data_IF_970402734658
#
_entry.id   IF_970402734658
#
_cell.length_a   1.000
_cell.length_b   1.000
_cell.length_c   1.000
_cell.angle_alpha   90.00
_cell.angle_beta   90.00
_cell.angle_gamma   90.00
#
_symmetry.space_group_name_H-M   'P 1'
#
loop_
_entity.id
_entity.type
_entity.pdbx_description
1 polymer ?
#
# COMPACT_ATOMS: atom_id res chain seq x y z
N UNK A 1 22.61 0.69 59.47
CA UNK A 1 21.68 1.65 58.86
C UNK A 1 22.76 1.66 56.95
N UNK A 2 21.99 0.86 56.28
CA UNK A 2 21.95 0.82 55.03
C UNK A 2 20.98 0.09 54.52
N UNK A 3 19.66 0.42 54.21
CA UNK A 3 18.35 -0.18 53.68
C UNK A 3 18.84 -0.72 52.12
N UNK A 4 18.49 -1.51 52.02
CA UNK A 4 18.90 -2.42 50.61
C UNK A 4 17.80 -1.85 49.72
N UNK A 5 18.00 -0.87 48.66
CA UNK A 5 16.88 -0.72 47.64
C UNK A 5 16.66 -1.96 46.51
N UNK A 6 15.71 -2.72 46.54
CA UNK A 6 15.05 -3.44 46.05
C UNK A 6 14.63 -3.69 44.91
N UNK A 7 14.75 -4.31 43.39
CA UNK A 7 14.32 -4.65 42.26
C UNK A 7 12.80 -3.90 42.23
N UNK A 8 12.23 -4.14 43.21
CA UNK A 8 10.46 -4.20 43.19
C UNK A 8 10.48 -2.70 43.62
N UNK A 9 11.32 -1.85 43.90
CA UNK A 9 10.51 -0.47 44.12
C UNK A 9 10.84 0.44 42.18
N UNK A 10 11.66 -0.22 42.04
CA UNK A 10 11.75 0.98 40.29
C UNK A 10 10.59 0.00 39.44
N UNK A 11 9.72 -1.05 39.24
CA UNK A 11 8.82 -1.17 39.10
C UNK A 11 7.46 -0.12 39.07
N UNK A 12 7.80 -0.16 40.67
CA UNK A 12 6.20 0.67 40.88
C UNK A 12 6.16 2.10 40.78
N UNK A 13 7.85 2.47 40.42
CA UNK A 13 7.81 4.17 40.14
C UNK A 13 7.80 4.17 38.54
N UNK A 14 8.24 3.06 37.95
CA UNK A 14 7.84 3.34 36.32
C UNK A 14 6.47 3.40 36.48
N UNK A 15 5.65 2.45 36.57
CA UNK A 15 3.98 1.81 36.76
C UNK A 15 3.68 3.23 36.72
N UNK A 16 3.94 3.98 37.82
CA UNK A 16 3.37 5.22 38.29
C UNK A 16 3.58 6.41 37.69
N UNK A 17 5.34 6.63 36.91
CA UNK A 17 5.02 7.30 35.41
C UNK A 17 4.29 7.40 34.28
N UNK A 18 3.99 5.71 33.94
CA UNK A 18 3.06 5.51 33.33
C UNK A 18 1.92 5.94 32.88
N UNK A 19 0.99 5.83 34.34
CA UNK A 19 -0.45 6.01 34.66
C UNK A 19 -0.31 7.44 34.58
N UNK A 20 0.40 8.85 35.35
CA UNK A 20 0.08 9.93 35.50
C UNK A 20 0.49 10.40 33.93
N UNK A 21 0.65 10.07 33.31
CA UNK A 21 1.61 10.44 31.44
C UNK A 21 0.33 9.41 30.35
N UNK A 22 -0.20 8.84 30.93
CA UNK A 22 -1.73 8.42 30.63
C UNK A 22 -2.93 9.15 30.66
N UNK A 23 -2.96 9.82 32.06
CA UNK A 23 -4.28 10.46 31.97
C UNK A 23 -4.09 11.82 31.19
N UNK A 24 -3.27 12.77 31.35
CA UNK A 24 -2.55 13.61 30.23
C UNK A 24 -2.63 13.84 29.15
N UNK A 25 -2.76 12.33 28.32
CA UNK A 25 -2.80 12.44 27.21
C UNK A 25 -3.90 12.51 26.37
N UNK A 26 -5.10 11.06 27.72
CA UNK A 26 -6.20 10.53 26.67
C UNK A 26 -7.58 12.05 26.82
N UNK A 27 -7.11 12.98 27.45
CA UNK A 27 -8.08 14.25 27.74
C UNK A 27 -7.91 14.90 26.40
N UNK A 28 -6.39 15.34 26.06
CA UNK A 28 -6.08 16.53 25.32
C UNK A 28 -6.12 15.14 23.85
N UNK A 29 -6.41 13.80 23.68
CA UNK A 29 -6.81 13.48 22.32
C UNK A 29 -8.23 13.65 21.74
N UNK A 30 -9.25 13.57 22.88
CA UNK A 30 -10.85 14.03 22.41
C UNK A 30 -10.67 14.91 21.30
N UNK A 31 -10.21 16.12 21.89
CA UNK A 31 -10.30 17.47 21.04
C UNK A 31 -9.23 17.56 19.30
N UNK A 32 -8.54 16.74 19.63
CA UNK A 32 -7.40 17.17 18.55
C UNK A 32 -8.21 15.89 17.28
N UNK A 33 -8.87 15.10 17.45
CA UNK A 33 -9.40 14.20 16.38
C UNK A 33 -10.29 14.66 15.53
N UNK A 34 -11.23 15.37 15.96
CA UNK A 34 -11.81 16.12 14.59
C UNK A 34 -11.32 17.31 13.63
N UNK A 35 -10.37 17.78 13.60
CA UNK A 35 -9.52 18.58 13.09
C UNK A 35 -8.40 18.49 12.31
N UNK A 36 -8.07 16.97 12.40
CA UNK A 36 -7.36 16.06 11.11
C UNK A 36 -8.43 15.18 9.68
N UNK A 37 -9.83 15.13 10.23
CA UNK A 37 -10.36 14.42 9.63
C UNK A 37 -10.76 14.90 7.98
N UNK A 38 -10.22 16.40 7.94
CA UNK A 38 -10.41 16.61 6.32
C UNK A 38 -9.34 16.99 6.33
N UNK A 39 -8.37 16.92 4.90
CA UNK A 39 -7.44 17.77 4.59
C UNK A 39 -7.71 18.24 3.27
N UNK A 40 -7.01 19.54 2.77
CA UNK A 40 -7.08 19.98 1.63
C UNK A 40 -5.57 20.22 1.03
N UNK A 41 -5.28 19.56 -0.12
CA UNK A 41 -3.70 20.04 -0.41
C UNK A 41 -3.94 20.57 -1.75
N UNK A 42 -2.26 20.95 -2.36
CA UNK A 42 -2.46 21.42 -3.43
C UNK A 42 -1.75 20.06 -4.47
N UNK A 43 -0.59 19.22 -3.66
CA UNK A 43 0.18 18.61 -4.24
C UNK A 43 -0.67 17.15 -4.16
N UNK A 44 -0.11 16.12 -5.19
CA UNK A 44 -0.80 15.17 -5.16
C UNK A 44 0.24 14.23 -3.82
N UNK A 45 1.86 14.53 -4.04
CA UNK A 45 2.44 14.24 -3.15
C UNK A 45 3.02 14.29 -1.68
N UNK A 46 1.73 15.60 -1.36
CA UNK A 46 1.50 15.65 -0.08
C UNK A 46 0.29 15.24 0.14
N UNK A 47 -0.40 14.88 -0.10
CA UNK A 47 -1.53 14.13 -0.34
C UNK A 47 -1.53 12.84 0.25
N UNK A 48 -0.11 11.98 -0.44
CA UNK A 48 0.66 10.59 -0.62
C UNK A 48 1.42 10.93 0.83
N UNK A 49 2.26 11.73 1.35
CA UNK A 49 2.91 12.04 2.70
C UNK A 49 1.77 12.22 3.91
N UNK A 50 0.50 12.80 3.93
CA UNK A 50 -0.12 12.86 4.31
C UNK A 50 -1.18 11.47 4.70
N UNK A 51 -1.20 10.76 4.33
CA UNK A 51 -1.72 9.12 3.84
C UNK A 51 -0.37 8.56 4.59
N UNK A 52 0.52 8.68 4.34
CA UNK A 52 1.64 7.66 5.47
C UNK A 52 1.83 7.95 6.14
N UNK A 53 1.29 9.61 6.75
CA UNK A 53 1.98 10.05 8.75
C UNK A 53 0.79 9.72 9.08
N UNK A 54 -0.36 9.44 8.78
CA UNK A 54 -1.55 8.62 9.18
C UNK A 54 -1.37 7.43 9.48
N UNK A 55 -0.85 6.54 8.45
CA UNK A 55 -0.97 5.05 8.83
C UNK A 55 0.24 5.18 10.07
N UNK A 56 0.86 6.11 10.21
CA UNK A 56 1.93 5.90 11.21
C UNK A 56 1.54 5.84 12.37
N UNK A 57 0.58 7.35 12.91
CA UNK A 57 0.09 7.36 13.77
C UNK A 57 -0.86 6.99 14.41
N UNK A 58 -1.65 5.80 12.99
CA UNK A 58 -2.49 5.24 13.80
C UNK A 58 -2.41 3.51 13.49
N UNK A 59 -1.17 3.75 13.01
CA UNK A 59 -0.74 1.64 12.49
C UNK A 59 -1.77 0.98 12.20
N UNK A 60 -2.32 1.74 11.30
CA UNK A 60 -3.36 1.11 10.64
C UNK A 60 -2.37 0.96 8.97
N UNK A 61 -3.14 0.30 8.19
CA UNK A 61 -2.53 0.51 6.66
C UNK A 61 -3.58 -0.07 6.06
N UNK A 62 -3.22 0.59 4.45
CA UNK A 62 -4.40 1.05 3.75
C UNK A 62 -3.82 0.28 2.21
N UNK A 63 -4.96 -0.17 1.26
CA UNK A 63 -4.81 -0.95 -0.14
C UNK A 63 -5.32 -0.18 -0.49
N UNK A 64 -5.25 0.02 -2.21
CA UNK A 64 -6.16 0.51 -2.90
C UNK A 64 -7.14 -0.04 -3.48
N UNK A 65 -8.70 0.53 -2.67
CA UNK A 65 -9.92 -0.26 -2.91
C UNK A 65 -10.49 -0.31 -4.38
N UNK A 66 -9.95 1.39 -5.15
CA UNK A 66 -10.75 1.63 -6.27
C UNK A 66 -10.00 3.09 -6.55
N UNK A 67 -9.76 3.14 -7.67
CA UNK A 67 -8.77 4.21 -8.34
C UNK A 67 -9.45 4.37 -9.89
N UNK A 68 -10.63 5.70 -9.93
CA UNK A 68 -10.31 5.82 -11.09
C UNK A 68 -9.74 7.03 -12.10
N UNK A 69 -9.63 6.25 -13.45
CA UNK A 69 -8.55 6.33 -14.43
C UNK A 69 -7.78 7.43 -14.69
N UNK A 70 -8.69 9.19 -14.41
CA UNK A 70 -8.05 10.53 -14.31
C UNK A 70 -7.44 10.94 -13.20
N UNK A 71 -7.48 10.08 -12.51
CA UNK A 71 -7.09 10.16 -10.83
C UNK A 71 -5.72 10.73 -10.83
N UNK A 72 -5.24 11.72 -10.48
CA UNK A 72 -3.47 12.31 -10.12
C UNK A 72 -3.20 12.73 -11.71
N UNK A 73 -3.91 12.72 -12.73
CA UNK A 73 -3.53 13.37 -13.89
C UNK A 73 -3.80 14.94 -14.26
N UNK A 74 -2.15 15.33 -13.86
CA UNK A 74 -2.41 16.61 -13.93
C UNK A 74 -2.21 17.64 -14.85
N UNK A 75 -2.13 17.22 -16.18
CA UNK A 75 -2.46 17.10 -17.44
C UNK A 75 -3.84 17.38 -17.97
N UNK A 76 -5.02 16.87 -16.81
CA UNK A 76 -6.03 16.81 -17.19
C UNK A 76 -6.76 18.35 -17.54
N UNK A 77 -7.35 17.99 -18.90
CA UNK A 77 -7.91 19.40 -19.04
C UNK A 77 -9.52 19.27 -19.02
N UNK A 78 -10.07 19.72 -18.59
CA UNK A 78 -11.94 19.49 -18.62
C UNK A 78 -12.26 20.02 -20.20
N UNK A 79 -13.40 19.36 -20.53
CA UNK A 79 -14.05 19.78 -21.63
C UNK A 79 -15.22 20.99 -21.18
N UNK A 80 -15.98 21.24 -21.99
CA UNK A 80 -16.76 22.30 -22.20
C UNK A 80 -18.53 21.90 -21.50
N UNK A 81 -18.30 20.27 -21.99
CA UNK A 81 -19.21 19.48 -20.86
C UNK A 81 -19.44 19.13 -19.48
N UNK A 82 -18.00 19.33 -18.88
CA UNK A 82 -17.61 19.15 -17.71
C UNK A 82 -18.32 19.44 -16.68
N UNK A 83 -19.02 18.93 -15.57
CA UNK A 83 -19.86 19.18 -14.35
C UNK A 83 -19.44 19.79 -13.44
N UNK A 84 -20.04 21.66 -13.00
CA UNK A 84 -18.87 22.21 -12.55
C UNK A 84 -19.73 22.07 -11.08
N UNK A 85 -19.24 22.09 -10.32
CA UNK A 85 -19.53 21.78 -8.71
C UNK A 85 -18.92 22.54 -7.79
N UNK A 86 -19.82 23.40 -6.99
CA UNK A 86 -19.78 24.33 -5.70
C UNK A 86 -19.71 24.03 -4.43
N UNK A 87 -19.75 22.28 -3.76
CA UNK A 87 -20.26 22.14 -3.03
C UNK A 87 -19.70 20.66 -2.93
N UNK A 88 -19.07 20.23 -2.06
CA UNK A 88 -18.18 18.77 -2.40
C UNK A 88 -19.34 17.68 -1.71
N UNK A 89 -19.28 16.28 -2.42
CA UNK A 89 -20.00 15.03 -2.64
C UNK A 89 -19.99 15.10 -0.92
N UNK A 90 -21.13 14.43 -0.17
CA UNK A 90 -21.17 14.01 1.46
C UNK A 90 -20.83 12.64 1.35
N UNK A 91 -20.11 12.22 2.21
CA UNK A 91 -19.53 11.02 2.33
C UNK A 91 -19.60 10.74 4.17
N UNK A 92 -20.19 10.07 4.43
CA UNK A 92 -20.57 9.56 5.35
C UNK A 92 -20.97 10.80 6.74
N UNK A 93 -21.94 11.81 6.19
CA UNK A 93 -22.22 12.90 6.74
C UNK A 93 -21.14 14.03 6.98
N UNK A 94 -19.86 13.96 6.30
CA UNK A 94 -19.09 14.80 5.83
C UNK A 94 -18.92 15.05 4.26
N UNK A 95 -19.00 17.09 4.82
CA UNK A 95 -19.09 17.53 3.09
C UNK A 95 -17.52 17.41 2.68
N UNK A 96 -17.11 16.75 1.54
CA UNK A 96 -15.95 16.94 1.03
C UNK A 96 -15.56 18.30 1.05
N UNK A 97 -15.91 19.18 0.43
CA UNK A 97 -15.81 20.70 0.39
C UNK A 97 -16.89 21.67 0.55
N UNK A 98 -16.89 22.20 1.51
CA UNK A 98 -18.05 23.33 1.69
C UNK A 98 -17.85 24.59 0.81
N UNK A 99 -18.68 25.19 0.76
CA UNK A 99 -18.97 26.26 -0.47
C UNK A 99 -18.01 26.76 0.24
N UNK A 100 -17.06 27.86 -0.78
CA UNK A 100 -16.04 28.31 -0.65
C UNK A 100 -16.73 29.56 -1.57
N UNK A 101 -17.52 30.09 -1.71
CA UNK A 101 -17.83 30.60 -3.25
C UNK A 101 -16.56 30.02 -4.20
N UNK A 102 -15.97 29.41 -4.41
CA UNK A 102 -15.12 29.03 -5.73
C UNK A 102 -15.69 27.46 -6.77
N UNK A 103 -15.62 27.93 -8.00
CA UNK A 103 -16.28 26.71 -8.14
C UNK A 103 -15.34 25.52 -8.09
N UNK A 104 -15.41 24.58 -8.59
CA UNK A 104 -14.70 23.53 -8.83
C UNK A 104 -15.18 22.17 -10.08
N UNK A 105 -13.84 21.47 -10.55
CA UNK A 105 -14.63 20.29 -11.32
C UNK A 105 -13.29 19.14 -10.27
N UNK A 106 -14.35 17.87 -10.20
CA UNK A 106 -14.04 16.85 -10.13
C UNK A 106 -13.32 15.58 -11.24
N UNK A 107 -12.05 15.85 -10.85
CA UNK A 107 -11.05 14.76 -12.21
C UNK A 107 -11.07 13.81 -11.54
N UNK A 108 -11.49 13.23 -10.58
CA UNK A 108 -11.38 11.12 -10.17
C UNK A 108 -11.48 11.13 -8.58
N UNK A 109 -11.62 10.03 -8.53
CA UNK A 109 -11.64 9.95 -6.69
C UNK A 109 -11.02 8.59 -7.09
N UNK A 110 -9.97 8.62 -5.63
CA UNK A 110 -9.12 6.96 -5.00
C UNK A 110 -9.58 6.55 -3.91
N UNK A 111 -10.14 5.74 -3.36
CA UNK A 111 -10.50 5.27 -2.05
C UNK A 111 -9.68 4.07 -2.38
N UNK A 112 -8.68 3.79 -0.35
CA UNK A 112 -8.00 3.29 0.07
C UNK A 112 -9.25 2.53 1.38
N UNK A 113 -9.13 0.90 1.29
CA UNK A 113 -9.78 0.36 2.28
C UNK A 113 -8.75 -0.08 3.08
N UNK A 114 -9.07 -0.37 4.54
CA UNK A 114 -8.46 -1.32 5.25
C UNK A 114 -7.74 -2.61 4.71
N UNK A 115 -5.74 -2.58 4.80
CA UNK A 115 -5.93 -3.81 4.71
C UNK A 115 -6.41 -5.21 5.39
N UNK A 116 -6.68 -4.79 6.93
CA UNK A 116 -7.82 -6.17 7.30
C UNK A 116 -8.89 -5.78 7.23
N UNK A 117 -9.52 -5.17 5.46
CA UNK A 117 -11.07 -5.30 5.94
C UNK A 117 -11.37 -6.75 4.76
N UNK A 118 -12.42 -6.00 3.83
CA UNK A 118 -13.13 -7.40 3.57
C UNK A 118 -12.24 -8.12 2.39
N UNK A 119 -12.55 -9.16 2.71
CA UNK A 119 -12.01 -10.45 1.56
C UNK A 119 -12.87 -10.55 0.07
N UNK A 120 -11.82 -9.84 -1.19
CA UNK A 120 -12.11 -9.55 -2.11
C UNK A 120 -12.07 -10.43 -3.01
N UNK A 121 -11.13 -11.58 -2.67
CA UNK A 121 -10.63 -12.80 -3.29
C UNK A 121 -10.86 -14.12 -3.11
N UNK A 122 -12.08 -14.05 -2.21
CA UNK A 122 -12.81 -15.43 -1.82
C UNK A 122 -13.32 -16.52 -2.97
N UNK A 123 -13.82 -15.91 -3.77
CA UNK A 123 -14.48 -16.78 -5.11
C UNK A 123 -12.40 -17.31 -5.86
N UNK A 124 -12.24 -16.42 -6.07
CA UNK A 124 -10.49 -16.77 -6.48
C UNK A 124 -9.86 -17.73 -5.35
N UNK A 125 -10.19 -17.85 -4.41
CA UNK A 125 -9.18 -18.78 -2.98
C UNK A 125 -9.87 -20.25 -3.77
N UNK A 126 -11.64 -19.82 -3.38
CA UNK A 126 -12.48 -21.04 -3.80
C UNK A 126 -12.06 -22.14 -4.86
N UNK A 127 -11.93 -21.51 -6.18
CA UNK A 127 -11.57 -21.74 -7.22
C UNK A 127 -9.88 -22.62 -7.14
N UNK A 128 -9.29 -21.79 -6.71
CA UNK A 128 -7.86 -22.29 -6.44
C UNK A 128 -7.59 -23.94 -5.42
N UNK A 129 -8.74 -23.43 -4.40
CA UNK A 129 -8.49 -24.45 -3.28
C UNK A 129 -9.44 -25.99 -4.50
N UNK A 130 -10.26 -25.65 -5.21
CA UNK A 130 -11.02 -26.69 -5.52
C UNK A 130 -10.22 -27.62 -6.98
N UNK A 131 -9.35 -26.44 -7.54
CA UNK A 131 -7.94 -26.65 -8.64
C UNK A 131 -7.23 -27.83 -7.90
N UNK A 132 -6.63 -27.78 -6.59
CA UNK A 132 -5.75 -27.97 -6.35
C UNK A 132 -6.77 -29.39 -5.54
N UNK A 133 -7.33 -29.67 -5.16
CA UNK A 133 -7.82 -30.70 -4.56
C UNK A 133 -8.12 -31.90 -6.20
N UNK A 134 -8.78 -31.02 -7.36
CA UNK A 134 -8.77 -32.04 -7.99
C UNK A 134 -7.58 -32.67 -9.13
N UNK A 135 -6.52 -31.60 -8.63
CA UNK A 135 -5.08 -32.41 -9.23
C UNK A 135 -4.51 -33.54 -7.97
N UNK A 136 -4.93 -33.64 -7.01
CA UNK A 136 -4.54 -34.20 -6.08
C UNK A 136 -5.53 -35.47 -6.15
N UNK A 137 -6.59 -36.01 -6.75
CA UNK A 137 -6.95 -36.89 -6.94
C UNK A 137 -6.87 -37.40 -8.22
N UNK A 138 -5.99 -36.86 -9.09
CA UNK A 138 -5.36 -37.60 -10.47
C UNK A 138 -4.12 -37.93 -9.98
N UNK A 139 -3.46 -36.91 -9.40
CA UNK A 139 -1.75 -37.31 -9.37
C UNK A 139 -1.54 -38.02 -8.25
N UNK A 140 -0.95 -38.69 -8.02
CA UNK A 140 0.07 -39.61 -7.13
C UNK A 140 1.28 -38.03 -6.09
N UNK A 141 0.78 -36.90 -6.23
CA UNK A 141 1.41 -36.28 -5.85
C UNK A 141 1.18 -35.45 -3.99
N UNK A 142 2.44 -35.60 -3.86
CA UNK A 142 2.18 -35.53 -2.16
C UNK A 142 2.46 -33.74 -1.76
N UNK A 143 1.02 -33.58 -2.45
CA UNK A 143 1.21 -32.03 -1.40
C UNK A 143 1.24 -31.82 -0.49
N UNK A 144 2.45 -31.42 0.13
CA UNK A 144 2.47 -30.65 1.53
C UNK A 144 1.38 -29.16 1.66
N UNK A 145 0.64 -29.57 2.45
CA UNK A 145 -0.25 -28.41 2.93
C UNK A 145 0.57 -27.74 4.01
N UNK A 146 0.31 -25.92 4.17
CA UNK A 146 0.61 -25.87 4.91
C UNK A 146 -0.47 -25.94 6.03
N UNK A 147 -0.31 -26.28 7.41
CA UNK A 147 -1.74 -26.06 8.37
C UNK A 147 -1.81 -24.46 8.63
N UNK A 148 -2.59 -24.32 7.83
CA UNK A 148 -3.19 -22.87 8.07
C UNK A 148 -4.74 -22.85 9.23
N UNK A 149 -4.31 -22.07 10.12
CA UNK A 149 -4.89 -21.60 11.46
C UNK A 149 -6.45 -20.67 10.98
N UNK A 150 -5.80 -20.25 10.33
CA UNK A 150 -6.87 -18.72 9.80
C UNK A 150 -6.97 -18.80 8.19
N UNK A 151 -7.88 -19.02 7.93
CA UNK A 151 -7.94 -18.75 5.74
C UNK A 151 -7.60 -17.67 4.87
N UNK A 152 -7.65 -16.32 5.75
CA UNK A 152 -7.38 -15.44 5.39
C UNK A 152 -6.95 -13.85 6.65
N UNK A 153 -5.71 -13.50 6.23
CA UNK A 153 -5.42 -12.96 7.43
C UNK A 153 -7.09 -10.83 7.47
N UNK A 154 -7.98 -11.37 6.52
CA UNK A 154 -8.57 -9.73 6.41
C UNK A 154 -9.82 -10.35 7.65
N UNK A 155 -10.15 -8.98 7.91
CA UNK A 155 -10.95 -9.39 9.13
C UNK A 155 -12.44 -8.38 8.92
N UNK A 156 -12.63 -8.02 8.00
CA UNK A 156 -13.71 -7.35 7.51
C UNK A 156 -13.70 -5.66 7.85
N UNK A 157 -12.78 -5.37 7.95
CA UNK A 157 -12.76 -3.74 8.54
C UNK A 157 -13.56 -2.75 7.79
N UNK A 158 -14.21 -2.17 7.96
CA UNK A 158 -15.33 -0.95 7.15
C UNK A 158 -14.26 -0.27 6.72
N UNK A 159 -13.46 0.03 7.50
CA UNK A 159 -12.35 1.71 7.75
C UNK A 159 -11.84 1.96 6.06
N UNK A 160 -12.00 3.54 5.43
CA UNK A 160 -11.65 3.59 4.01
C UNK A 160 -11.08 4.94 4.40
N UNK A 161 -10.35 5.39 3.42
CA UNK A 161 -9.84 6.96 3.11
C UNK A 161 -10.35 7.25 2.01
N UNK A 162 -10.81 8.44 2.02
CA UNK A 162 -11.71 8.91 0.47
C UNK A 162 -10.69 10.14 -0.05
N UNK A 163 -10.20 10.30 -1.39
CA UNK A 163 -9.53 10.71 -2.03
C UNK A 163 -10.13 11.21 -3.40
N UNK A 164 -10.06 12.31 -3.24
CA UNK A 164 -10.32 13.37 -3.73
C UNK A 164 -9.43 14.48 -5.16
N UNK A 165 -9.30 14.29 -6.02
CA UNK A 165 -8.78 15.11 -7.16
C UNK A 165 -9.79 16.20 -7.61
N UNK A 166 -9.45 17.04 -7.48
CA UNK A 166 -10.21 18.38 -7.63
C UNK A 166 -9.52 19.62 -8.45
N UNK A 167 -10.10 20.67 -9.77
CA UNK A 167 -9.59 21.32 -10.40
C UNK A 167 -10.55 23.18 -9.53
N UNK A 168 -9.73 23.55 -9.06
CA UNK A 168 -10.11 24.78 -8.63
C UNK A 168 -10.02 26.04 -9.47
N UNK A 169 -10.50 26.70 -9.37
CA UNK A 169 -11.17 27.84 -10.31
C UNK A 169 -11.17 29.61 -9.69
N UNK A 170 -10.20 29.85 -8.70
CA UNK A 170 -10.38 31.48 -8.36
C UNK A 170 -10.62 32.36 -9.67
N UNK A 171 -10.33 32.52 -10.29
CA UNK A 171 -10.88 33.86 -11.17
C UNK A 171 -12.89 33.63 -11.35
N UNK A 172 -13.73 32.46 -11.13
CA UNK A 172 -14.62 32.35 -10.76
C UNK A 172 -15.27 32.42 -9.87
N UNK A 173 -14.77 32.81 -8.92
CA UNK A 173 -15.33 33.34 -7.20
C UNK A 173 -16.25 33.97 -7.53
N UNK A 174 -17.48 33.44 -6.62
CA UNK A 174 -18.33 34.48 -5.66
C UNK A 174 -18.30 35.18 -4.47
N UNK A 175 -18.79 36.45 -4.34
CA UNK A 175 -18.80 36.89 -3.13
C UNK A 175 -19.95 36.36 -2.12
N UNK A 176 -21.03 36.23 -2.89
CA UNK A 176 -22.60 35.93 -1.99
C UNK A 176 -22.91 34.41 -2.92
N UNK A 177 -23.94 33.47 -1.97
CA UNK A 177 -24.41 32.39 -2.40
C UNK A 177 -25.75 33.08 -3.08
N UNK A 178 -26.00 32.30 -4.43
CA UNK A 178 -26.87 32.41 -5.33
C UNK A 178 -27.04 31.61 -6.06
N UNK A 179 -28.21 31.00 -6.47
CA UNK A 179 -28.30 29.92 -7.65
C UNK A 179 -28.01 30.34 -8.53
N UNK A 180 -28.62 31.70 -9.39
CA UNK A 180 -28.86 32.39 -10.25
C UNK A 180 -27.51 32.23 -10.82
N UNK A 181 -26.54 33.11 -9.93
CA UNK A 181 -25.05 33.37 -9.58
C UNK A 181 -24.04 32.31 -10.22
N UNK A 182 -24.41 31.43 -9.44
CA UNK A 182 -23.54 30.31 -9.37
C UNK A 182 -23.91 29.63 -10.76
N UNK A 183 -25.28 29.47 -11.39
CA UNK A 183 -25.40 28.98 -12.90
C UNK A 183 -24.90 30.27 -13.84
N UNK A 184 -25.27 31.14 -13.71
CA UNK A 184 -24.14 31.55 -14.59
C UNK A 184 -22.91 32.20 -14.62
N UNK A 185 -21.97 32.07 -13.78
CA UNK A 185 -20.73 31.85 -13.69
C UNK A 185 -20.22 30.43 -13.56
N UNK A 186 -21.16 29.15 -13.86
CA UNK A 186 -20.92 27.82 -14.37
C UNK A 186 -20.80 27.55 -15.79
N UNK A 187 -22.03 28.56 -16.38
CA UNK A 187 -21.83 29.15 -18.05
C UNK A 187 -21.00 29.47 -18.17
N UNK A 188 -20.35 30.94 -17.79
CA UNK A 188 -19.27 31.52 -18.03
C UNK A 188 -18.02 30.48 -17.91
N UNK A 189 -17.81 29.52 -16.70
CA UNK A 189 -16.74 28.95 -16.92
C UNK A 189 -16.41 27.75 -17.67
N UNK A 190 -17.38 27.57 -18.54
CA UNK A 190 -17.62 26.12 -19.37
C UNK A 190 -17.34 26.94 -20.65
N UNK A 191 -17.62 28.02 -20.87
CA UNK A 191 -17.78 28.72 -22.15
C UNK A 191 -15.73 29.15 -22.17
N UNK A 192 -15.65 29.28 -20.73
CA UNK A 192 -13.73 29.98 -20.99
C UNK A 192 -13.17 28.52 -21.21
N UNK A 193 -13.69 27.55 -20.91
CA UNK A 193 -12.57 26.29 -20.65
C UNK A 193 -12.26 25.41 -21.69
N UNK A 194 -13.33 26.06 -22.86
CA UNK A 194 -12.18 25.84 -24.49
C UNK A 194 -10.74 26.97 -24.77
N UNK A 195 -10.79 27.76 -23.75
CA UNK A 195 -9.22 28.97 -23.67
C UNK A 195 -8.67 28.19 -22.43
N UNK A 196 -7.54 28.85 -22.63
CA UNK A 196 -6.40 28.71 -21.45
C UNK A 196 -6.67 29.28 -20.34
N UNK A 197 -7.66 29.01 -19.06
CA UNK A 197 -7.77 29.49 -18.24
C UNK A 197 -6.78 28.99 -16.91
N UNK A 198 -6.18 29.78 -16.42
CA UNK A 198 -5.81 29.53 -15.01
C UNK A 198 -6.68 28.27 -14.23
N UNK A 199 -5.98 27.30 -13.55
CA UNK A 199 -6.50 26.08 -12.63
C UNK A 199 -5.52 25.76 -11.69
N UNK A 200 -5.96 25.49 -10.91
CA UNK A 200 -5.26 24.99 -9.59
C UNK A 200 -5.51 23.58 -9.44
N UNK A 201 -4.78 22.21 -8.90
CA UNK A 201 -4.90 21.43 -8.75
C UNK A 201 -5.59 21.24 -7.15
N UNK A 202 -6.39 20.21 -6.68
CA UNK A 202 -6.60 20.50 -4.85
C UNK A 202 -6.46 18.50 -4.71
N UNK A 203 -6.40 18.28 -3.64
CA UNK A 203 -6.56 16.67 -3.47
C UNK A 203 -7.25 17.00 -1.95
N UNK A 204 -8.52 16.74 -2.02
CA UNK A 204 -9.04 16.44 -0.85
C UNK A 204 -9.39 15.36 0.28
N UNK A 205 -8.75 15.00 1.32
CA UNK A 205 -8.64 13.67 1.78
C UNK A 205 -9.28 13.52 3.17
N UNK A 206 -10.19 12.38 3.42
CA UNK A 206 -10.80 12.27 4.12
C UNK A 206 -10.40 11.19 4.82
N UNK A 207 -10.25 11.18 5.91
CA UNK A 207 -9.45 10.13 6.89
C UNK A 207 -10.67 9.37 8.18
N UNK A 208 -10.64 8.29 7.92
CA UNK A 208 -11.88 7.37 8.94
C UNK A 208 -11.76 7.59 10.23
N UNK A 209 -12.32 8.02 11.37
CA UNK A 209 -12.23 7.90 12.82
C UNK A 209 -11.87 6.64 12.74
N UNK A 210 -11.06 6.49 14.22
CA UNK A 210 -10.27 5.48 14.43
C UNK A 210 -11.70 4.22 15.26
N UNK A 211 -12.77 4.56 15.33
CA UNK A 211 -14.14 4.11 15.55
C UNK A 211 -14.53 3.47 14.62
N UNK A 212 -13.96 3.75 13.03
CA UNK A 212 -14.50 2.96 12.26
C UNK A 212 -13.71 1.85 11.87
N UNK A 213 -12.55 2.01 12.78
CA UNK A 213 -11.70 0.03 13.03
C UNK A 213 -11.87 -0.95 13.61
N UNK A 214 -13.06 -1.40 12.58
CA UNK A 214 -14.20 -2.47 13.38
C UNK A 214 -13.17 -3.86 13.45
N UNK A 215 -13.57 -5.12 14.29
CA UNK A 215 -12.54 -6.18 14.36
C UNK A 215 -10.94 -6.27 14.14
N UNK A 216 -10.65 -5.14 14.85
CA UNK A 216 -9.10 -5.85 14.59
C UNK A 216 -9.08 -4.14 15.54
N UNK A 217 -7.57 -4.51 16.40
CA UNK A 217 -6.82 -3.37 17.11
C UNK A 217 -6.06 -2.36 16.51
N UNK A 218 -6.11 -1.03 16.75
CA UNK A 218 -5.54 -0.08 16.31
C UNK A 218 -4.69 0.75 17.05
N UNK A 219 -4.85 0.96 18.31
CA UNK A 219 -4.18 0.98 19.34
C UNK A 219 -3.73 -0.29 20.22
N UNK A 220 -2.48 0.27 21.06
CA UNK A 220 -1.50 -0.58 21.65
C UNK A 220 -0.59 -2.09 20.96
N UNK A 221 -0.67 -2.67 21.82
CA UNK A 221 0.79 -3.74 21.39
C UNK A 221 0.83 -4.52 20.52
N UNK A 222 -1.10 -4.91 20.62
CA UNK A 222 -1.22 -5.87 19.32
C UNK A 222 -1.24 -4.97 18.00
N UNK A 223 -1.76 -3.59 17.57
CA UNK A 223 -1.44 -3.13 16.55
C UNK A 223 -0.65 -3.10 15.89
N UNK A 224 0.81 -3.29 16.84
CA UNK A 224 2.41 -3.61 15.70
C UNK A 224 2.58 -4.69 15.20
N UNK A 225 2.01 -5.86 15.58
CA UNK A 225 2.07 -7.47 14.66
C UNK A 225 1.81 -7.35 13.18
N UNK A 226 0.41 -6.04 12.79
CA UNK A 226 0.23 -6.72 11.54
C UNK A 226 0.51 -5.53 10.94
N UNK A 227 1.40 -4.72 11.38
CA UNK A 227 2.00 -3.63 10.67
C UNK A 227 2.65 -4.08 9.05
N UNK A 228 2.95 -3.02 7.93
CA UNK A 228 3.41 -3.89 6.67
C UNK A 228 5.12 -3.14 7.19
N UNK A 229 6.09 -3.14 6.68
CA UNK A 229 7.28 -3.19 6.82
C UNK A 229 7.49 -1.76 5.49
N UNK A 230 8.16 -0.98 6.42
CA UNK A 230 8.41 0.59 5.75
C UNK A 230 9.09 0.44 4.39
N UNK A 231 9.03 1.25 3.13
CA UNK A 231 9.20 0.85 2.27
C UNK A 231 10.59 0.94 1.81
N UNK A 232 11.35 2.04 2.77
CA UNK A 232 12.90 2.43 3.07
C UNK A 232 13.62 1.17 3.78
N UNK A 233 12.80 0.38 4.57
CA UNK A 233 13.35 -0.73 5.50
C UNK A 233 13.72 -2.00 4.28
N UNK A 234 12.47 -2.05 3.72
CA UNK A 234 11.88 -3.14 2.50
C UNK A 234 13.73 -2.85 1.61
N UNK A 235 13.68 -1.55 0.86
CA UNK A 235 14.70 -0.95 -0.24
C UNK A 235 16.03 -1.54 0.71
N UNK A 236 16.39 -0.79 1.38
CA UNK A 236 17.46 -1.63 2.59
C UNK A 236 18.02 -3.12 2.64
N UNK A 237 16.97 -3.48 3.02
CA UNK A 237 17.23 -5.14 3.13
C UNK A 237 17.28 -5.25 1.26
N UNK A 238 16.39 -5.02 0.49
CA UNK A 238 16.97 -5.40 -1.04
C UNK A 238 18.65 -5.13 -1.42
N UNK A 239 18.92 -4.39 -0.81
CA UNK A 239 20.26 -3.58 -1.28
C UNK A 239 21.17 -4.36 -0.88
N UNK A 240 20.67 -4.72 0.62
CA UNK A 240 21.77 -5.99 1.30
C UNK A 240 21.64 -7.31 0.63
N UNK A 241 20.52 -7.49 -0.07
CA UNK A 241 20.25 -9.08 -0.39
C UNK A 241 21.28 -9.01 -2.04
N UNK A 242 21.07 -7.66 -2.60
CA UNK A 242 21.58 -7.70 -4.06
C UNK A 242 23.33 -7.70 -3.95
N UNK A 243 23.91 -7.20 -2.50
CA UNK A 243 25.38 -7.35 -1.82
C UNK A 243 25.81 -8.58 -2.13
N UNK A 244 25.10 -9.46 -2.04
CA UNK A 244 25.38 -11.14 -1.44
C UNK A 244 25.25 -11.09 0.05
N UNK A 245 24.69 -10.64 1.17
CA UNK A 245 24.41 -10.76 2.34
C UNK A 245 22.93 -11.89 2.35
N UNK A 246 23.58 -13.38 2.64
CA UNK A 246 22.45 -14.12 2.46
C UNK A 246 22.39 -14.73 3.96
N UNK A 247 22.69 -14.02 5.05
CA UNK A 247 22.44 -14.20 6.20
C UNK A 247 20.95 -13.45 6.99
N UNK A 248 20.64 -13.94 7.63
CA UNK A 248 19.14 -13.72 7.81
C UNK A 248 19.49 -12.84 9.20
N UNK A 249 20.50 -13.11 9.92
CA UNK A 249 21.10 -12.36 10.97
C UNK A 249 21.62 -11.47 10.86
N UNK A 250 22.15 -11.34 9.94
CA UNK A 250 23.56 -10.58 9.51
C UNK A 250 22.67 -9.12 9.46
N UNK A 251 21.78 -9.44 7.89
CA UNK A 251 21.06 -8.48 7.20
C UNK A 251 19.82 -7.63 8.71
N UNK A 252 19.28 -8.68 9.41
CA UNK A 252 18.60 -7.78 10.76
C UNK A 252 19.51 -6.80 11.62
N UNK A 253 20.81 -7.31 11.83
CA UNK A 253 21.52 -6.18 12.34
C UNK A 253 21.92 -4.99 11.70
N UNK A 254 22.03 -5.53 10.21
CA UNK A 254 22.53 -3.88 9.24
C UNK A 254 21.49 -3.33 9.45
N UNK A 255 20.41 -3.49 9.17
CA UNK A 255 18.42 -3.05 9.03
C UNK A 255 18.16 -2.08 10.67
N UNK A 256 18.74 -3.14 11.68
CA UNK A 256 18.40 -2.59 12.86
C UNK A 256 19.28 -1.37 13.25
N UNK A 257 20.56 -1.53 12.71
CA UNK A 257 21.74 -0.48 12.89
C UNK A 257 21.31 0.90 11.50
N UNK A 258 21.16 0.73 10.52
CA UNK A 258 20.44 1.51 9.48
C UNK A 258 18.96 2.21 10.18
N UNK A 259 17.99 1.52 10.75
CA UNK A 259 16.54 2.36 11.42
C UNK A 259 17.75 3.23 12.52
N UNK A 260 18.67 2.70 13.46
CA UNK A 260 18.72 3.30 14.34
C UNK A 260 19.72 4.64 14.27
N UNK A 261 20.37 4.64 13.32
CA UNK A 261 21.55 5.76 13.01
C UNK A 261 21.68 6.61 11.67
N UNK A 262 20.85 5.92 10.58
CA UNK A 262 20.80 6.17 9.52
C UNK A 262 19.30 7.25 9.54
N UNK A 263 18.19 6.15 9.47
CA UNK A 263 16.80 6.93 9.46
C UNK A 263 16.32 7.42 10.54
N UNK A 264 16.74 7.32 11.56
CA UNK A 264 16.34 8.08 12.75
C UNK A 264 17.18 9.18 13.98
N UNK A 265 18.84 9.00 12.84
CA UNK A 265 19.86 9.91 13.61
C UNK A 265 19.43 10.98 13.80
N UNK A 266 19.94 11.44 15.60
CA UNK A 266 19.48 12.97 16.27
C UNK A 266 17.85 12.18 16.69
N UNK A 267 17.04 12.14 16.24
CA UNK A 267 15.78 12.13 16.62
C UNK A 267 15.23 10.71 18.27
N UNK A 268 14.32 10.43 18.35
CA UNK A 268 13.76 9.67 19.53
C UNK A 268 13.91 8.59 18.59
N UNK A 269 14.10 7.30 19.13
CA UNK A 269 13.60 6.31 18.54
C UNK A 269 12.28 5.88 18.02
N UNK A 270 11.52 5.43 17.12
CA UNK A 270 10.80 4.87 17.31
C UNK A 270 9.98 3.83 18.08
N UNK A 271 8.80 3.53 18.70
CA UNK A 271 8.63 2.36 19.35
C UNK A 271 9.12 1.09 18.45
N UNK A 272 9.12 0.00 19.03
CA UNK A 272 9.82 -1.32 18.24
C UNK A 272 8.81 -1.78 17.43
N UNK A 273 8.08 -1.31 16.38
CA UNK A 273 7.22 -1.56 15.78
C UNK A 273 8.13 -2.35 14.79
N UNK A 274 7.18 -3.81 14.36
CA UNK A 274 6.95 -4.12 12.92
C UNK A 274 7.49 -3.61 11.62
N UNK A 275 6.95 -2.19 11.52
CA UNK A 275 7.41 -1.51 10.48
C UNK A 275 8.38 -1.21 10.37
N UNK A 276 9.73 -0.33 11.16
CA UNK A 276 10.87 -0.30 11.30
C UNK A 276 11.76 -1.28 11.37
N UNK A 277 11.28 -2.46 12.47
CA UNK A 277 12.13 -3.59 12.27
C UNK A 277 11.36 -4.38 12.55
N UNK A 278 11.35 -4.76 11.40
CA UNK A 278 10.95 -6.39 10.88
C UNK A 278 11.51 -7.73 11.41
N UNK A 279 10.37 -8.44 11.51
CA UNK A 279 10.72 -9.87 12.07
C UNK A 279 11.90 -10.95 11.24
N UNK A 280 12.44 -11.65 11.58
CA UNK A 280 13.49 -12.68 10.62
C UNK A 280 12.58 -13.28 10.08
N UNK A 281 11.30 -13.44 9.79
CA UNK A 281 10.58 -14.18 8.93
C UNK A 281 9.91 -13.05 7.74
N UNK A 282 9.91 -12.12 7.79
CA UNK A 282 9.73 -11.03 7.27
C UNK A 282 10.84 -10.71 6.18
N UNK A 283 11.96 -10.14 7.15
CA UNK A 283 13.59 -10.65 6.22
C UNK A 283 13.33 -11.69 5.20
N UNK A 284 13.31 -12.73 5.64
CA UNK A 284 13.57 -13.86 4.58
C UNK A 284 12.62 -13.89 4.19
N UNK A 285 11.30 -13.58 3.88
CA UNK A 285 9.87 -13.44 2.78
C UNK A 285 10.82 -12.51 1.87
N UNK A 286 11.33 -11.00 2.37
CA UNK A 286 11.65 -10.06 1.43
C UNK A 286 12.91 -10.81 0.28
N UNK A 287 13.97 -11.39 1.44
CA UNK A 287 14.78 -11.94 0.66
C UNK A 287 14.67 -13.00 -0.29
N UNK A 288 13.72 -13.47 -0.48
CA UNK A 288 13.25 -14.79 -0.80
C UNK A 288 12.58 -14.13 -1.97
N UNK A 289 11.43 -12.70 -2.12
CA UNK A 289 11.32 -11.97 -3.03
C UNK A 289 12.54 -11.39 -4.32
N UNK A 290 13.25 -11.11 -3.32
CA UNK A 290 14.36 -10.77 -4.06
C UNK A 290 15.07 -11.12 -4.82
N UNK A 291 15.44 -12.95 -4.76
CA UNK A 291 15.91 -13.49 -5.06
C UNK A 291 15.38 -14.58 -6.35
N UNK A 292 13.75 -14.52 -6.03
CA UNK A 292 12.88 -15.17 -7.20
C UNK A 292 13.13 -13.73 -8.39
N UNK A 293 12.52 -12.89 -8.07
CA UNK A 293 12.55 -11.78 -8.76
C UNK A 293 14.01 -11.53 -9.72
N UNK A 294 15.27 -11.76 -9.29
CA UNK A 294 16.87 -12.07 -9.90
C UNK A 294 16.80 -13.50 -10.62
N UNK A 295 16.14 -14.53 -10.02
CA UNK A 295 15.87 -15.27 -10.90
C UNK A 295 14.59 -15.44 -12.54
N UNK A 296 13.74 -14.40 -11.98
CA UNK A 296 13.23 -14.25 -13.34
C UNK A 296 13.38 -13.06 -14.12
N UNK A 297 14.55 -12.36 -14.03
CA UNK A 297 15.23 -11.67 -14.89
C UNK A 297 15.05 -11.74 -16.23
N UNK A 298 15.17 -11.13 -17.19
CA UNK A 298 15.71 -11.62 -18.60
C UNK A 298 16.87 -11.95 -18.79
N UNK A 299 17.92 -11.16 -18.15
CA UNK A 299 19.47 -11.06 -17.53
C UNK A 299 19.49 -12.41 -17.67
N UNK A 300 19.19 -12.92 -16.75
CA UNK A 300 20.06 -14.10 -15.80
C UNK A 300 18.96 -15.24 -16.87
N UNK A 301 18.08 -15.45 -17.73
CA UNK A 301 17.26 -16.22 -18.51
C UNK A 301 17.53 -16.08 -19.86
N UNK A 302 18.32 -15.16 -20.42
CA UNK A 302 19.52 -14.91 -21.23
C UNK A 302 20.64 -16.31 -21.13
N UNK A 303 21.42 -15.84 -20.13
CA UNK A 303 22.51 -16.62 -19.80
C UNK A 303 22.20 -17.94 -19.45
N UNK A 304 21.27 -18.31 -19.23
CA UNK A 304 21.24 -19.46 -18.75
C UNK A 304 20.93 -20.53 -20.47
N UNK A 305 20.01 -19.32 -21.24
CA UNK A 305 19.91 -19.98 -22.85
C UNK A 305 21.30 -20.08 -22.96
N UNK A 306 21.94 -19.28 -23.16
CA UNK A 306 22.96 -19.29 -24.12
C UNK A 306 24.07 -20.40 -23.27
N UNK A 307 23.97 -20.83 -21.85
CA UNK A 307 24.98 -21.83 -21.42
C UNK A 307 24.36 -23.00 -21.94
N UNK A 308 22.87 -23.36 -21.76
CA UNK A 308 21.93 -24.76 -22.34
C UNK A 308 22.63 -24.80 -23.99
N UNK A 309 22.74 -23.66 -24.80
CA UNK A 309 22.84 -24.33 -26.04
C UNK A 309 24.32 -24.49 -26.25
N UNK A 310 25.37 -24.40 -25.30
CA UNK A 310 26.35 -24.34 -25.08
C UNK A 310 26.73 -25.95 -24.83
N UNK A 311 25.89 -26.42 -24.07
CA UNK A 311 26.43 -27.53 -23.19
C UNK A 311 25.32 -28.53 -24.75
N UNK A 312 24.50 -28.10 -24.99
CA UNK A 312 23.80 -28.87 -26.08
C UNK A 312 24.81 -29.25 -27.09
N UNK A 313 26.04 -28.15 -27.06
CA UNK A 313 26.77 -28.41 -28.44
C UNK A 313 28.15 -29.82 -27.65
N UNK A 314 27.92 -29.47 -26.42
CA UNK A 314 29.47 -30.50 -25.81
C UNK A 314 28.76 -32.12 -25.62
N UNK A 315 27.64 -31.99 -25.40
CA UNK A 315 26.62 -33.33 -25.56
C UNK A 315 25.42 -33.52 -26.33
N UNK A 316 25.81 -34.04 -27.72
CA UNK A 316 24.71 -34.10 -28.46
C UNK A 316 23.83 -35.16 -28.14
N UNK A 317 24.17 -36.35 -27.33
CA UNK A 317 23.66 -37.66 -27.10
C UNK A 317 22.21 -37.55 -25.27
N UNK A 318 22.20 -36.52 -25.19
CA UNK A 318 21.60 -36.02 -23.90
C UNK A 318 20.54 -35.10 -24.14
N UNK A 319 19.43 -36.25 -23.90
CA UNK A 319 18.03 -35.00 -23.63
C UNK A 319 17.76 -34.28 -23.05
N UNK A 320 18.30 -33.18 -22.43
CA UNK A 320 18.16 -32.65 -21.59
C UNK A 320 16.94 -31.43 -22.56
N UNK A 321 16.38 -30.58 -21.56
CA UNK A 321 14.89 -29.71 -22.45
C UNK A 321 15.14 -28.19 -21.55
N UNK A 322 15.55 -27.04 -21.75
CA UNK A 322 15.67 -26.30 -21.13
C UNK A 322 13.99 -25.19 -21.22
N UNK A 323 13.27 -25.17 -20.01
CA UNK A 323 11.64 -24.28 -20.13
C UNK A 323 12.21 -23.00 -19.40
N UNK A 324 12.57 -21.98 -20.47
CA UNK A 324 12.67 -20.45 -20.18
C UNK A 324 11.05 -19.83 -19.22
N UNK A 325 11.06 -19.12 -18.20
CA UNK A 325 9.94 -18.59 -17.69
C UNK A 325 9.24 -17.39 -18.36
N UNK A 326 9.67 -17.13 -19.44
CA UNK A 326 8.82 -16.03 -20.20
C UNK A 326 8.66 -16.54 -21.61
N UNK A 327 8.45 -17.76 -22.13
CA UNK A 327 7.68 -17.57 -23.12
C UNK A 327 6.18 -17.89 -22.96
N UNK A 328 5.47 -16.38 -23.02
CA UNK A 328 3.99 -16.02 -23.88
C UNK A 328 4.16 -17.21 -24.78
N UNK A 329 2.86 -18.13 -24.28
CA UNK A 329 2.05 -19.23 -24.70
C UNK A 329 1.16 -18.43 -25.89
N UNK A 330 1.88 -17.68 -27.10
CA UNK A 330 1.09 -17.26 -28.09
C UNK A 330 1.60 -18.63 -28.82
N UNK A 331 -0.08 -19.01 -29.44
CA UNK A 331 -0.28 -20.56 -30.06
C UNK A 331 0.79 -20.92 -30.95
N UNK A 332 1.60 -21.20 -31.02
CA UNK A 332 2.34 -22.27 -32.39
C UNK A 332 1.71 -23.84 -31.42
N UNK A 333 1.07 -24.70 -32.46
CA UNK A 333 0.20 -26.01 -31.98
C UNK A 333 1.11 -26.91 -31.86
N UNK A 334 0.71 -28.10 -31.06
CA UNK A 334 0.94 -29.02 -30.21
C UNK A 334 1.71 -29.89 -31.30
N UNK A 335 1.71 -29.78 -32.59
CA UNK A 335 2.24 -30.72 -33.91
C UNK A 335 3.18 -30.65 -34.36
N UNK A 336 4.10 -29.76 -34.05
CA UNK A 336 5.64 -29.68 -34.48
C UNK A 336 6.33 -30.80 -33.76
N UNK A 337 6.27 -31.24 -32.17
CA UNK A 337 6.77 -31.95 -31.94
C UNK A 337 7.19 -32.91 -32.59
N UNK A 338 6.23 -33.93 -33.34
CA UNK A 338 6.22 -35.23 -33.04
C UNK A 338 6.67 -35.29 -34.41
N UNK A 339 7.15 -34.43 -35.45
CA UNK A 339 6.99 -34.59 -36.62
C UNK A 339 8.65 -35.25 -36.89
N UNK A 340 9.74 -35.17 -35.91
CA UNK A 340 11.15 -35.26 -36.23
C UNK A 340 11.59 -36.94 -36.24
N UNK A 341 10.40 -37.91 -35.59
CA UNK A 341 10.88 -39.03 -35.63
C UNK A 341 10.87 -39.82 -36.70
N UNK A 342 10.75 -39.12 -37.85
CA UNK A 342 10.19 -40.25 -39.12
C UNK A 342 10.67 -39.02 -40.16
N UNK A 343 11.95 -39.17 -40.87
CA UNK A 343 12.41 -39.57 -42.08
C UNK A 343 13.77 -39.45 -41.92
N UNK A 344 14.81 -40.60 -42.78
CA UNK A 344 16.06 -40.84 -42.38
C UNK A 344 16.96 -41.09 -41.20
#
# INVERSE_FOLDING_TARGET
MMEEFTVQNFDLLYEEIISTVTENAADTALNSNEIHRLQSLDSLEDAMQAINKFEECTFSNYIVLEKQKCFGNEAFRPNRKATVHWEGPVIKNVCLNEYSGVPFIIVGRKVLCCHLGKDKAVAQKKRYAESTNRKKATDNASVRRRKSFQHTKKMDCPAKIYIYHMLKFPGFQLKKKSEWRMRSASKKLRDALEKNIELKHCYVILFPPLSHHNNHPVDGKMAYIKQKVDPRVIEKITELSKSGVSENKEIKRLVDHFVSHELFGGQELPVKSRRFFPTMKDIRNIMRRCTNEHKRSVTDQCTVLQLFAQWQQENEDHRLYCRPHNVAEEGETAETFMAAASLS
#
